data_IF_952856806118
#
_entry.id   IF_952856806118
#
_cell.length_a   1.000
_cell.length_b   1.000
_cell.length_c   1.000
_cell.angle_alpha   90.00
_cell.angle_beta   90.00
_cell.angle_gamma   90.00
#
_symmetry.space_group_name_H-M   'P 1'
#
loop_
_entity.id
_entity.type
_entity.pdbx_description
1 polymer ?
#
# COMPACT_ATOMS: atom_id res chain seq x y z
N UNK A 1 -43.60 9.44 -18.10
CA UNK A 1 -43.66 7.97 -17.41
C UNK A 1 -42.62 8.06 -16.31
N UNK A 2 -42.63 8.85 -15.28
CA UNK A 2 -41.51 8.51 -14.15
C UNK A 2 -41.08 7.12 -12.90
N UNK A 3 -39.83 6.81 -13.49
CA UNK A 3 -39.83 5.43 -13.17
C UNK A 3 -40.12 5.60 -11.34
N UNK A 4 -40.86 4.61 -10.75
CA UNK A 4 -41.41 4.69 -8.99
C UNK A 4 -40.07 4.04 -8.57
N UNK A 5 -39.80 5.00 -8.18
CA UNK A 5 -39.02 4.52 -6.63
C UNK A 5 -37.66 5.33 -6.34
N UNK A 6 -37.79 6.43 -5.04
CA UNK A 6 -36.91 7.12 -4.63
C UNK A 6 -35.36 6.44 -4.73
N UNK A 7 -34.69 5.99 -5.67
CA UNK A 7 -33.17 5.54 -5.42
C UNK A 7 -32.38 6.35 -6.15
N UNK A 8 -31.96 7.62 -5.60
CA UNK A 8 -30.56 8.39 -6.37
C UNK A 8 -29.86 7.24 -6.90
N UNK A 9 -29.86 7.27 -8.37
CA UNK A 9 -28.68 6.65 -9.34
C UNK A 9 -27.84 7.35 -9.10
N UNK A 10 -27.46 8.37 -8.64
CA UNK A 10 -26.24 9.29 -8.46
C UNK A 10 -24.86 8.50 -7.72
N UNK A 11 -23.90 8.45 -8.49
CA UNK A 11 -22.61 7.94 -8.16
C UNK A 11 -21.84 9.23 -8.06
N UNK A 12 -21.27 9.89 -7.52
CA UNK A 12 -20.43 11.48 -8.01
C UNK A 12 -18.97 10.90 -7.16
N UNK A 13 -18.23 11.57 -8.07
CA UNK A 13 -16.30 12.18 -7.15
C UNK A 13 -16.79 13.63 -6.96
N UNK A 14 -15.64 14.05 -5.67
CA UNK A 14 -15.89 14.89 -4.88
C UNK A 14 -14.15 15.32 -4.92
N UNK A 15 -13.22 15.82 -6.45
CA UNK A 15 -11.83 15.81 -6.20
C UNK A 15 -11.90 17.34 -6.19
N UNK A 16 -10.56 17.82 -5.58
CA UNK A 16 -10.33 19.21 -6.31
C UNK A 16 -8.97 19.13 -6.91
N UNK A 17 -9.45 18.46 -8.24
CA UNK A 17 -8.69 18.30 -9.70
C UNK A 17 -7.66 19.35 -10.05
N UNK A 18 -6.01 19.44 -10.48
CA UNK A 18 -5.50 20.19 -10.80
C UNK A 18 -4.80 19.43 -12.22
N UNK A 19 -4.16 20.33 -13.00
CA UNK A 19 -3.48 19.75 -14.24
C UNK A 19 -2.23 19.27 -14.05
N UNK A 20 -1.99 17.63 -13.11
CA UNK A 20 -0.81 16.79 -12.87
C UNK A 20 -1.03 15.28 -13.28
N UNK A 21 0.20 14.85 -13.40
CA UNK A 21 -0.24 13.54 -13.78
C UNK A 21 -0.53 12.45 -12.20
N UNK A 22 -0.11 13.09 -10.93
CA UNK A 22 -0.86 12.92 -9.98
C UNK A 22 -2.10 12.87 -10.01
N UNK A 23 -2.60 13.86 -10.44
CA UNK A 23 -4.36 13.88 -10.28
C UNK A 23 -4.97 13.11 -11.88
N UNK A 24 -4.03 13.08 -12.54
CA UNK A 24 -4.66 12.24 -14.14
C UNK A 24 -5.07 10.51 -13.40
N UNK A 25 -3.77 10.59 -12.97
CA UNK A 25 -4.10 9.15 -11.90
C UNK A 25 -4.88 8.44 -10.82
N UNK A 26 -5.10 9.48 -10.13
CA UNK A 26 -6.17 9.96 -9.06
C UNK A 26 -6.95 9.83 -9.55
N UNK A 27 -7.79 10.71 -10.50
CA UNK A 27 -8.98 10.76 -11.36
C UNK A 27 -9.26 9.43 -11.81
N UNK A 28 -8.58 8.57 -12.21
CA UNK A 28 -8.63 7.21 -12.75
C UNK A 28 -8.78 6.16 -11.74
N UNK A 29 -8.48 6.29 -10.76
CA UNK A 29 -8.22 5.83 -9.23
C UNK A 29 -9.91 6.06 -8.89
N UNK A 30 -10.36 6.76 -8.55
CA UNK A 30 -11.90 7.31 -8.09
C UNK A 30 -13.02 6.90 -9.23
N UNK A 31 -12.63 7.19 -10.44
CA UNK A 31 -13.16 6.72 -11.53
C UNK A 31 -13.55 4.94 -11.65
N UNK A 32 -12.58 4.41 -11.25
CA UNK A 32 -12.57 2.90 -10.54
C UNK A 32 -13.13 3.00 -9.83
N UNK A 33 -13.44 3.27 -9.15
CA UNK A 33 -14.36 3.19 -7.69
C UNK A 33 -16.16 3.48 -8.25
N UNK A 34 -15.94 4.24 -8.92
CA UNK A 34 -17.36 4.26 -9.72
C UNK A 34 -17.86 3.68 -10.69
N UNK A 35 -16.90 2.79 -11.15
CA UNK A 35 -17.18 1.64 -12.15
C UNK A 35 -17.63 0.37 -11.48
N UNK A 36 -16.68 0.08 -10.15
CA UNK A 36 -17.19 -0.91 -9.37
C UNK A 36 -18.80 -0.68 -8.50
N UNK A 37 -19.04 0.70 -8.38
CA UNK A 37 -20.68 1.17 -7.35
C UNK A 37 -21.53 0.41 -8.91
N UNK A 38 -21.45 1.08 -10.22
CA UNK A 38 -22.21 0.56 -10.74
C UNK A 38 -22.37 -1.15 -11.49
N UNK A 39 -21.20 -2.06 -11.37
CA UNK A 39 -21.11 -3.58 -11.19
C UNK A 39 -22.43 -3.88 -10.42
N UNK A 40 -22.19 -3.66 -9.56
CA UNK A 40 -23.10 -4.51 -8.11
C UNK A 40 -24.07 -3.40 -8.31
N UNK A 41 -24.54 -2.60 -8.84
CA UNK A 41 -25.46 -1.72 -8.49
C UNK A 41 -26.96 -2.81 -8.57
N UNK A 42 -26.44 -4.08 -9.02
CA UNK A 42 -28.30 -5.40 -9.09
C UNK A 42 -28.24 -6.04 -7.91
N UNK A 43 -27.03 -6.01 -7.29
CA UNK A 43 -26.87 -6.64 -6.06
C UNK A 43 -28.13 -6.33 -5.14
N UNK A 44 -28.73 -6.94 -4.15
CA UNK A 44 -29.61 -6.80 -2.68
C UNK A 44 -28.12 -5.45 -2.10
N UNK A 45 -28.77 -4.59 -1.73
CA UNK A 45 -28.26 -4.16 -0.50
C UNK A 45 -27.03 -4.15 0.29
N UNK A 46 -27.66 -5.41 0.87
CA UNK A 46 -26.32 -6.04 1.75
C UNK A 46 -24.83 -6.72 0.63
N UNK A 47 -25.40 -6.49 -0.50
CA UNK A 47 -24.22 -6.36 -1.11
C UNK A 47 -23.47 -6.00 -1.92
N UNK A 48 -23.71 -4.79 -2.05
CA UNK A 48 -23.35 -3.24 -2.59
C UNK A 48 -21.84 -2.78 -1.79
N UNK A 49 -20.93 -3.77 -1.78
CA UNK A 49 -19.99 -3.64 -1.49
C UNK A 49 -18.83 -4.11 -2.05
N UNK A 50 -17.75 -4.32 -2.20
CA UNK A 50 -16.33 -5.35 -2.28
C UNK A 50 -16.39 -5.82 -1.51
N UNK A 51 -15.91 -7.47 -1.87
CA UNK A 51 -15.98 -8.72 -1.73
C UNK A 51 -14.86 -8.68 -0.59
N UNK A 52 -13.73 -7.66 0.04
CA UNK A 52 -13.99 -7.06 1.52
C UNK A 52 -13.36 -5.27 0.74
N UNK A 53 -12.74 -4.62 1.81
CA UNK A 53 -12.24 -3.46 1.61
C UNK A 53 -11.31 -3.31 0.61
N UNK A 54 -10.38 -4.19 0.78
CA UNK A 54 -9.17 -4.31 -0.13
C UNK A 54 -9.29 -4.07 -1.41
N UNK A 55 -10.76 -5.20 -1.85
CA UNK A 55 -10.56 -4.87 -3.24
C UNK A 55 -11.73 -3.83 -4.31
N UNK A 56 -11.75 -2.73 -3.70
CA UNK A 56 -11.90 -1.60 -3.89
C UNK A 56 -10.71 -0.72 -4.23
N UNK A 57 -9.92 -1.21 -3.45
CA UNK A 57 -8.30 -0.39 -3.51
C UNK A 57 -7.63 -0.90 -4.44
N UNK A 58 -7.91 -1.99 -5.14
CA UNK A 58 -6.99 -3.15 -5.25
C UNK A 58 -7.34 -2.91 -6.89
N UNK A 59 -8.77 -3.31 -7.00
CA UNK A 59 -9.07 -2.84 -8.46
C UNK A 59 -8.96 -1.51 -9.26
N UNK A 60 -9.06 -0.24 -8.45
CA UNK A 60 -8.60 1.19 -8.89
C UNK A 60 -6.97 1.43 -8.91
N UNK A 61 -6.59 0.83 -7.91
CA UNK A 61 -4.86 0.83 -8.57
C UNK A 61 -4.49 -0.32 -9.47
N UNK A 62 -4.97 -1.22 -9.80
CA UNK A 62 -4.21 -1.98 -11.02
C UNK A 62 -4.96 -1.54 -12.37
N UNK A 63 -5.66 -0.48 -12.50
CA UNK A 63 -6.58 0.42 -13.64
C UNK A 63 -5.36 1.21 -13.65
N UNK A 64 -4.84 2.16 -12.70
CA UNK A 64 -3.65 2.86 -12.61
C UNK A 64 -2.66 2.84 -13.05
N UNK A 65 -2.26 1.12 -12.59
CA UNK A 65 -0.91 0.63 -13.01
C UNK A 65 -0.55 1.11 -15.13
N UNK A 66 -1.67 0.47 -15.44
CA UNK A 66 -1.92 0.92 -16.91
C UNK A 66 -2.09 2.24 -17.19
N UNK A 67 -2.53 3.47 -16.58
CA UNK A 67 -2.09 4.63 -17.23
C UNK A 67 -0.85 5.28 -17.16
N UNK A 68 -0.27 4.97 -16.05
CA UNK A 68 1.22 5.21 -15.47
C UNK A 68 2.05 4.60 -16.65
N UNK A 69 2.08 3.69 -17.44
CA UNK A 69 2.56 2.83 -18.45
C UNK A 69 2.52 4.21 -19.47
N UNK A 70 4.13 3.89 -19.79
CA UNK A 70 4.82 5.16 -20.93
C UNK A 70 4.49 4.78 -22.14
N UNK A 71 4.22 3.33 -22.26
CA UNK A 71 3.37 3.04 -23.70
C UNK A 71 2.09 3.43 -23.52
N UNK A 72 1.28 3.76 -22.90
CA UNK A 72 -0.01 4.23 -22.46
C UNK A 72 0.31 5.84 -22.55
N UNK A 73 0.94 6.89 -21.76
CA UNK A 73 1.07 7.59 -22.61
C UNK A 73 1.68 8.66 -23.72
N UNK A 74 2.22 7.41 -24.44
CA UNK A 74 2.79 7.91 -25.52
C UNK A 74 2.00 7.31 -26.93
N UNK A 75 0.55 6.31 -26.49
CA UNK A 75 -1.07 6.50 -27.13
C UNK A 75 -1.68 7.56 -26.87
N UNK A 76 -1.94 8.15 -25.96
CA UNK A 76 -2.53 9.28 -25.43
C UNK A 76 -1.65 10.54 -25.82
N UNK A 77 -0.51 10.35 -26.30
CA UNK A 77 -0.30 11.58 -27.00
C UNK A 77 0.52 12.55 -25.58
N UNK A 78 0.37 12.25 -24.72
CA UNK A 78 0.87 12.72 -23.46
C UNK A 78 2.80 12.72 -23.00
N UNK A 79 3.43 11.99 -23.63
CA UNK A 79 4.42 11.48 -23.87
C UNK A 79 5.01 10.97 -25.65
N UNK A 80 5.93 11.71 -25.75
CA UNK A 80 6.66 11.56 -27.42
C UNK A 80 8.00 11.57 -27.47
N UNK A 81 8.78 11.27 -26.56
CA UNK A 81 10.50 11.39 -26.17
C UNK A 81 11.11 10.34 -26.79
N UNK A 82 10.91 10.11 -27.99
CA UNK A 82 11.78 8.68 -28.39
C UNK A 82 13.53 8.49 -28.51
N UNK A 83 14.33 9.32 -28.35
CA UNK A 83 15.59 9.86 -28.10
C UNK A 83 16.54 9.01 -26.72
N UNK A 84 15.53 8.69 -25.86
CA UNK A 84 16.39 7.98 -24.43
C UNK A 84 16.28 6.41 -24.76
N UNK A 85 17.23 5.88 -24.07
CA UNK A 85 17.22 4.47 -24.26
C UNK A 85 16.38 3.91 -23.26
N UNK A 86 16.07 2.69 -24.00
CA UNK A 86 14.26 2.81 -23.48
C UNK A 86 14.81 1.94 -22.07
N UNK A 87 15.96 1.21 -22.22
CA UNK A 87 16.45 0.15 -20.93
C UNK A 87 16.55 1.67 -19.34
N UNK A 88 17.23 2.72 -19.86
CA UNK A 88 17.07 3.57 -18.78
C UNK A 88 15.64 4.43 -18.09
N UNK A 89 15.23 4.42 -19.46
CA UNK A 89 13.87 4.99 -19.01
C UNK A 89 12.92 3.93 -18.18
N UNK A 90 13.11 2.43 -18.54
CA UNK A 90 12.15 1.14 -17.77
C UNK A 90 12.41 1.26 -16.60
N UNK A 91 14.28 1.32 -15.62
CA UNK A 91 14.65 1.65 -14.67
C UNK A 91 14.34 2.57 -13.78
N UNK A 92 14.21 3.68 -14.41
CA UNK A 92 13.38 5.22 -13.75
C UNK A 92 12.07 5.21 -13.54
N UNK A 93 11.07 4.54 -14.36
CA UNK A 93 9.86 4.22 -14.07
C UNK A 93 9.31 3.24 -13.08
N UNK A 94 10.36 2.23 -13.10
CA UNK A 94 10.65 1.15 -12.14
C UNK A 94 10.55 1.73 -10.33
N UNK A 95 11.93 2.87 -10.66
CA UNK A 95 12.26 3.00 -9.13
C UNK A 95 11.26 3.97 -8.86
N UNK A 96 10.56 5.19 -9.52
CA UNK A 96 9.54 5.72 -9.55
C UNK A 96 8.60 5.13 -8.71
N UNK A 97 7.94 3.84 -9.52
CA UNK A 97 6.89 3.07 -8.93
C UNK A 97 7.27 2.62 -7.49
N UNK A 98 8.58 1.99 -7.35
CA UNK A 98 9.00 1.31 -6.32
C UNK A 98 8.55 2.48 -5.07
N UNK A 99 9.34 3.58 -5.32
CA UNK A 99 8.83 4.59 -4.11
C UNK A 99 7.53 4.67 -3.60
N UNK A 100 6.65 5.02 -4.99
CA UNK A 100 5.57 5.13 -4.83
C UNK A 100 4.76 4.06 -3.93
N UNK A 101 4.93 2.30 -4.41
CA UNK A 101 4.46 1.38 -4.25
C UNK A 101 5.40 0.59 -2.74
N UNK A 102 5.95 0.59 -3.06
CA UNK A 102 7.43 -0.34 -2.29
C UNK A 102 8.02 -0.14 -0.95
N UNK A 103 7.84 1.50 -0.84
CA UNK A 103 8.86 2.36 -0.26
C UNK A 103 7.22 2.31 0.82
N UNK A 104 6.01 2.70 0.21
CA UNK A 104 5.08 2.90 0.99
C UNK A 104 4.52 1.68 2.20
N UNK A 105 4.50 0.45 1.24
CA UNK A 105 3.95 -0.32 1.83
C UNK A 105 4.09 -0.62 3.51
N UNK A 106 5.33 -0.76 3.79
CA UNK A 106 5.49 -0.77 5.51
C UNK A 106 4.90 0.04 6.20
N UNK A 107 4.57 1.72 5.90
CA UNK A 107 3.82 2.25 5.89
C UNK A 107 2.55 1.95 6.02
N UNK A 108 1.75 1.68 5.10
CA UNK A 108 0.63 1.24 5.49
C UNK A 108 0.05 -0.20 6.11
N UNK A 109 1.13 -0.67 6.53
CA UNK A 109 1.03 -1.99 7.53
C UNK A 109 0.88 -1.32 8.98
N UNK A 110 1.87 -0.59 9.30
CA UNK A 110 2.14 -0.24 10.86
C UNK A 110 0.84 0.67 11.06
N UNK A 111 0.01 1.36 10.14
CA UNK A 111 -0.92 2.24 10.80
C UNK A 111 -2.26 1.34 11.26
N UNK A 112 -2.74 1.05 11.23
CA UNK A 112 -3.30 0.13 11.77
C UNK A 112 -2.83 -1.06 12.50
N UNK A 113 -1.16 -1.45 12.85
CA UNK A 113 -0.51 -2.33 13.71
C UNK A 113 -0.39 -1.55 14.68
N UNK A 114 -0.36 -0.18 14.17
CA UNK A 114 -0.24 1.06 15.46
C UNK A 114 -1.53 1.06 16.53
N UNK A 115 -2.59 0.85 15.59
CA UNK A 115 -4.04 0.97 16.16
C UNK A 115 -4.22 0.22 16.84
N UNK A 116 -4.63 -1.19 16.22
CA UNK A 116 -4.62 -2.25 17.11
C UNK A 116 -3.47 -2.35 18.32
N UNK A 117 -2.45 -2.04 18.06
CA UNK A 117 -1.87 -1.71 19.66
C UNK A 117 -2.79 -1.22 20.48
N UNK A 118 -3.36 0.04 20.32
CA UNK A 118 -4.61 0.89 20.89
C UNK A 118 -5.24 0.20 21.32
N UNK A 119 -6.31 -0.63 20.32
CA UNK A 119 -7.46 -0.88 20.62
C UNK A 119 -6.95 -2.10 22.01
N UNK A 120 -5.90 -2.82 22.02
CA UNK A 120 -5.62 -4.24 22.86
C UNK A 120 -4.99 -3.70 24.05
N UNK A 121 -3.90 -2.59 23.86
CA UNK A 121 -2.90 -3.03 24.67
C UNK A 121 -3.41 -1.05 25.98
N UNK A 122 -4.83 -0.32 25.01
CA UNK A 122 -5.18 1.32 25.68
C UNK A 122 -4.18 1.91 25.32
N UNK A 123 -4.54 3.00 25.63
CA UNK A 123 -4.10 4.50 24.97
C UNK A 123 -2.44 5.23 25.71
N UNK A 124 -2.39 4.47 26.83
CA UNK A 124 -0.58 4.73 27.00
C UNK A 124 0.65 4.66 26.23
N UNK A 125 1.28 5.49 26.18
CA UNK A 125 2.18 5.85 25.16
C UNK A 125 2.28 5.23 23.69
N UNK A 126 0.92 6.26 23.34
CA UNK A 126 0.70 6.01 21.88
C UNK A 126 1.57 6.89 21.32
N UNK A 127 2.05 8.17 21.11
CA UNK A 127 2.99 8.59 20.35
C UNK A 127 4.34 7.97 20.12
N UNK A 128 4.96 6.94 21.53
CA UNK A 128 6.29 6.87 21.58
C UNK A 128 5.92 5.45 20.72
N UNK A 129 4.77 4.40 20.79
CA UNK A 129 4.90 3.57 20.08
C UNK A 129 4.70 3.70 18.03
N UNK A 130 3.85 4.69 17.68
CA UNK A 130 3.92 5.33 16.59
C UNK A 130 5.54 5.04 15.82
N UNK A 131 6.07 6.09 16.74
CA UNK A 131 7.94 6.33 16.32
C UNK A 131 8.54 4.76 16.71
N UNK A 132 8.15 4.19 17.60
CA UNK A 132 8.93 2.88 17.56
C UNK A 132 8.54 1.72 16.01
N UNK A 133 6.98 2.11 15.61
CA UNK A 133 6.79 1.41 14.46
C UNK A 133 7.19 1.97 13.54
N UNK A 134 7.15 3.49 13.16
CA UNK A 134 8.22 4.13 11.98
C UNK A 134 9.34 3.59 11.63
N UNK A 135 10.21 3.57 13.02
CA UNK A 135 11.72 3.22 13.02
C UNK A 135 11.65 1.83 12.51
N UNK A 136 11.07 0.57 13.42
CA UNK A 136 10.55 -0.76 13.06
C UNK A 136 10.54 -0.93 11.39
N UNK A 137 9.96 -0.55 10.70
CA UNK A 137 9.18 -1.45 9.32
C UNK A 137 9.61 0.10 8.13
N UNK A 138 10.10 1.44 8.70
CA UNK A 138 10.39 2.27 7.92
C UNK A 138 12.23 2.32 8.01
N UNK A 139 12.20 2.58 8.86
CA UNK A 139 13.74 2.94 9.41
C UNK A 139 13.91 4.37 9.29
N UNK A 140 12.36 5.55 9.62
CA UNK A 140 12.56 6.80 9.88
C UNK A 140 12.03 7.58 11.25
N UNK A 141 13.37 8.12 11.97
CA UNK A 141 12.97 8.61 13.39
C UNK A 141 12.45 10.01 12.87
N UNK A 142 12.03 10.84 13.49
CA UNK A 142 10.81 12.13 13.68
C UNK A 142 12.55 13.00 13.60
N UNK A 143 12.21 14.28 13.15
CA UNK A 143 13.69 15.66 12.67
C UNK A 143 13.74 16.27 14.14
N UNK A 144 12.77 16.22 15.10
CA UNK A 144 12.76 16.32 16.81
C UNK A 144 12.51 16.04 17.67
N UNK A 145 12.64 16.33 18.74
CA UNK A 145 12.15 15.05 19.92
C UNK A 145 10.98 15.36 20.43
N UNK A 146 10.03 14.42 20.29
CA UNK A 146 8.80 14.34 20.65
C UNK A 146 8.24 13.21 21.81
N UNK A 147 7.39 13.84 23.10
CA UNK A 147 6.90 13.07 23.56
C UNK A 147 4.95 12.88 23.58
N UNK A 148 4.63 12.10 25.23
CA UNK A 148 3.20 11.52 25.13
C UNK A 148 2.50 13.33 25.18
N UNK A 149 2.86 14.25 25.42
CA UNK A 149 1.81 15.40 25.08
C UNK A 149 1.80 15.67 23.73
N UNK A 150 2.81 15.19 22.70
CA UNK A 150 2.69 15.59 21.43
C UNK A 150 1.41 13.74 20.81
N UNK A 151 0.86 13.83 19.51
CA UNK A 151 -0.17 12.88 19.22
C UNK A 151 -0.01 12.81 17.38
N UNK A 152 1.17 12.74 17.55
CA UNK A 152 1.83 12.42 15.76
C UNK A 152 0.66 12.21 14.78
N UNK A 153 0.32 10.62 15.20
CA UNK A 153 -0.81 9.75 14.51
C UNK A 153 -2.22 10.60 14.15
N UNK A 154 -2.32 11.18 15.34
CA UNK A 154 -3.50 12.20 14.77
C UNK A 154 -3.33 13.37 13.16
N UNK A 155 -2.26 13.32 12.84
CA UNK A 155 -1.86 13.94 11.96
C UNK A 155 -2.30 13.15 10.50
N UNK A 156 -2.58 12.29 10.62
CA UNK A 156 -2.45 11.12 9.69
C UNK A 156 -4.61 10.99 9.36
N UNK A 157 -4.94 11.43 8.46
CA UNK A 157 -6.07 11.72 7.88
C UNK A 157 -7.22 10.58 8.38
N UNK A 158 -6.75 9.57 7.92
CA UNK A 158 -7.71 8.24 8.69
C UNK A 158 -7.39 7.78 9.46
N UNK A 159 -6.35 8.05 10.55
CA UNK A 159 -6.72 7.85 11.99
C UNK A 159 -7.80 8.50 12.62
N UNK A 160 -7.37 9.89 12.18
CA UNK A 160 -8.75 10.97 13.08
C UNK A 160 -10.14 10.66 12.20
N UNK A 161 -9.81 10.13 10.83
CA UNK A 161 -11.48 9.93 10.64
C UNK A 161 -11.58 8.67 10.51
N UNK A 162 -11.42 7.52 11.35
CA UNK A 162 -11.37 6.39 12.02
C UNK A 162 -12.00 5.68 10.55
N UNK A 163 -11.07 5.88 9.41
CA UNK A 163 -10.83 4.54 8.45
C UNK A 163 -9.92 3.83 8.96
N UNK A 164 -10.02 2.44 8.78
CA UNK A 164 -9.26 1.45 8.04
C UNK A 164 -7.87 1.53 7.35
N UNK A 165 -6.73 1.36 7.84
CA UNK A 165 -5.70 1.66 7.01
C UNK A 165 -5.22 0.48 6.01
N UNK A 166 -5.72 -0.54 6.63
CA UNK A 166 -5.29 -2.25 6.01
C UNK A 166 -5.08 -2.48 5.04
N UNK A 167 -6.59 -1.91 4.45
CA UNK A 167 -6.71 -1.80 2.98
C UNK A 167 -6.30 -1.75 2.52
N UNK A 168 -5.39 -0.46 2.23
CA UNK A 168 -4.23 0.00 1.19
C UNK A 168 -3.17 -0.88 1.53
N UNK A 169 -2.71 -1.73 2.61
CA UNK A 169 -1.63 -2.79 2.41
C UNK A 169 -1.73 -4.01 1.27
N UNK A 170 -2.96 -4.41 1.74
CA UNK A 170 -3.83 -5.82 1.35
C UNK A 170 -4.08 -5.36 -0.58
N UNK A 171 -4.56 -3.83 -0.41
CA UNK A 171 -5.13 -3.40 -1.81
C UNK A 171 -3.49 -3.64 -2.82
N UNK A 172 -2.37 -3.17 -2.25
CA UNK A 172 -1.29 -2.88 -3.30
C UNK A 172 -0.58 -4.41 -3.14
N UNK A 173 -1.11 -5.45 -2.39
CA UNK A 173 -0.67 -6.48 -3.17
C UNK A 173 -1.03 -7.15 -4.10
N UNK A 174 -2.68 -6.92 -3.64
CA UNK A 174 -3.46 -7.81 -4.75
C UNK A 174 -3.52 -6.63 -6.08
N UNK A 175 -3.33 -5.62 -6.08
CA UNK A 175 -3.47 -5.19 -7.10
C UNK A 175 -2.34 -5.56 -8.46
N UNK A 176 -1.50 -5.79 -7.89
CA UNK A 176 -0.19 -6.86 -8.60
C UNK A 176 -0.88 -8.16 -9.24
N UNK A 177 -1.41 -8.78 -8.23
CA UNK A 177 -2.18 -9.89 -8.47
C UNK A 177 -2.77 -9.90 -9.44
N UNK A 178 -4.10 -9.12 -9.55
CA UNK A 178 -4.98 -8.54 -10.45
C UNK A 178 -4.66 -8.27 -11.85
N UNK A 179 -3.68 -7.36 -11.62
CA UNK A 179 -3.15 -6.53 -12.97
C UNK A 179 -2.43 -7.56 -13.57
N UNK A 180 -1.74 -8.21 -13.24
CA UNK A 180 -0.82 -9.69 -13.80
C UNK A 180 -2.36 -10.60 -14.86
N UNK A 181 -3.08 -10.91 -13.83
CA UNK A 181 -4.52 -11.59 -14.34
C UNK A 181 -5.11 -10.66 -15.82
N UNK A 182 -5.22 -9.67 -15.21
CA UNK A 182 -5.72 -8.35 -16.66
C UNK A 182 -4.86 -8.64 -17.73
N UNK A 183 -3.31 -8.34 -17.67
CA UNK A 183 -2.37 -8.67 -18.35
C UNK A 183 -2.46 -9.67 -19.50
N UNK A 184 -2.31 -10.72 -18.68
CA UNK A 184 -3.14 -12.32 -18.98
C UNK A 184 -4.11 -12.47 -20.11
N UNK A 185 -5.34 -11.34 -19.85
CA UNK A 185 -6.19 -11.66 -20.64
C UNK A 185 -6.55 -10.71 -21.78
N UNK A 186 -5.77 -9.55 -21.86
CA UNK A 186 -5.22 -8.42 -22.60
C UNK A 186 -4.02 -9.51 -23.72
N UNK A 187 -3.64 -10.40 -23.66
CA UNK A 187 -2.78 -11.18 -24.56
C UNK A 187 -1.33 -10.53 -24.45
N UNK A 188 -0.90 -9.43 -23.09
CA UNK A 188 0.20 -8.92 -23.23
C UNK A 188 1.27 -9.61 -22.26
N UNK A 189 0.93 -10.66 -21.46
CA UNK A 189 1.25 -11.53 -20.70
C UNK A 189 1.34 -12.54 -21.04
N UNK A 190 2.30 -13.29 -21.73
CA UNK A 190 2.24 -14.84 -21.81
C UNK A 190 2.00 -15.49 -20.84
N UNK A 191 2.16 -17.09 -21.09
CA UNK A 191 2.56 -17.66 -20.00
C UNK A 191 3.86 -17.97 -19.12
N UNK A 192 4.04 -16.85 -18.27
CA UNK A 192 4.94 -15.88 -17.16
C UNK A 192 5.50 -16.86 -16.01
N UNK A 193 5.23 -18.60 -16.69
CA UNK A 193 5.53 -19.38 -15.74
C UNK A 193 6.42 -20.62 -16.07
N UNK A 194 7.28 -20.25 -17.48
CA UNK A 194 8.22 -21.59 -17.49
C UNK A 194 9.29 -20.82 -18.21
N UNK A 195 9.74 -19.59 -18.32
CA UNK A 195 10.38 -18.97 -19.23
C UNK A 195 11.37 -17.60 -18.05
N UNK A 196 12.23 -18.10 -17.54
CA UNK A 196 13.07 -17.15 -16.97
C UNK A 196 13.71 -16.39 -17.94
N UNK A 197 12.62 -15.27 -19.11
CA UNK A 197 13.07 -14.10 -19.71
C UNK A 197 14.07 -12.90 -19.27
N UNK A 198 14.19 -12.55 -18.04
CA UNK A 198 14.57 -11.61 -17.59
C UNK A 198 15.98 -11.33 -17.67
N UNK A 199 16.60 -11.81 -18.51
CA UNK A 199 18.02 -11.97 -18.58
C UNK A 199 17.90 -11.31 -20.70
N UNK A 200 18.86 -10.29 -20.50
CA UNK A 200 18.73 -10.16 -22.07
C UNK A 200 19.08 -11.16 -23.39
N UNK A 201 20.11 -11.80 -22.60
CA UNK A 201 20.22 -13.19 -23.33
C UNK A 201 18.95 -13.91 -24.29
N UNK A 202 17.91 -14.03 -23.02
CA UNK A 202 16.96 -14.84 -23.15
C UNK A 202 15.72 -13.70 -23.88
N UNK A 203 15.64 -12.66 -23.55
CA UNK A 203 14.65 -12.07 -24.20
C UNK A 203 14.38 -12.20 -25.69
N UNK A 204 15.35 -12.41 -26.39
CA UNK A 204 14.99 -12.74 -27.61
C UNK A 204 14.51 -13.84 -28.26
N UNK A 205 15.15 -14.83 -27.47
CA UNK A 205 14.45 -16.36 -27.40
C UNK A 205 13.01 -16.34 -26.75
N UNK A 206 12.59 -15.47 -25.90
CA UNK A 206 11.08 -15.31 -25.50
C UNK A 206 10.08 -14.45 -26.64
N UNK A 207 10.60 -13.71 -26.97
CA UNK A 207 10.31 -12.69 -27.92
C UNK A 207 10.00 -13.46 -29.12
N UNK A 208 10.84 -14.81 -30.03
CA UNK A 208 10.68 -15.72 -30.43
C UNK A 208 9.55 -16.65 -30.39
N UNK A 209 9.68 -16.72 -29.04
CA UNK A 209 8.69 -17.59 -28.40
C UNK A 209 6.97 -17.23 -28.21
N UNK A 210 7.24 -16.06 -28.75
CA UNK A 210 5.17 -15.05 -28.56
C UNK A 210 5.15 -15.25 -27.10
N UNK A 211 6.34 -14.75 -26.12
CA UNK A 211 5.99 -14.92 -24.69
C UNK A 211 6.58 -12.94 -24.64
N UNK A 212 5.22 -12.62 -24.36
CA UNK A 212 5.14 -11.16 -24.22
C UNK A 212 5.87 -10.22 -23.24
N UNK A 213 6.24 -9.15 -22.82
CA UNK A 213 7.13 -8.21 -22.79
C UNK A 213 7.04 -7.62 -20.96
N UNK A 214 7.37 -7.42 -20.29
CA UNK A 214 7.93 -7.47 -18.55
C UNK A 214 6.36 -6.91 -18.15
N UNK A 215 5.88 -7.49 -16.99
CA UNK A 215 4.39 -7.49 -16.30
C UNK A 215 4.79 -5.45 -16.44
N UNK A 216 5.72 -4.56 -16.00
CA UNK A 216 5.24 -3.29 -15.91
C UNK A 216 4.99 -2.65 -17.19
N UNK A 217 5.48 -3.13 -17.95
CA UNK A 217 5.35 -2.75 -19.76
C UNK A 217 3.96 -2.98 -20.56
N UNK A 218 2.76 -3.78 -19.93
CA UNK A 218 1.27 -4.23 -19.89
C UNK A 218 0.93 -2.78 -19.60
N UNK A 219 -0.18 -2.92 -21.13
CA UNK A 219 -1.32 -1.96 -21.25
C UNK A 219 -2.51 -2.21 -21.03
N UNK A 220 -3.55 -2.60 -20.74
CA UNK A 220 -4.72 -2.84 -20.80
C UNK A 220 -5.50 -2.01 -21.67
N UNK A 221 -5.31 -0.88 -21.64
CA UNK A 221 -6.06 -0.09 -23.57
C UNK A 221 -6.66 -0.71 -23.49
N UNK A 222 -8.14 -0.53 -24.03
CA UNK A 222 -8.98 -1.27 -25.19
C UNK A 222 -9.09 -2.62 -25.23
N UNK A 223 -8.22 -3.24 -24.16
CA UNK A 223 -8.68 -5.03 -23.80
C UNK A 223 -9.75 -4.99 -23.66
N UNK A 224 -10.80 -5.79 -24.32
CA UNK A 224 -12.61 -6.26 -23.91
C UNK A 224 -12.30 -7.54 -22.98
N UNK A 225 -11.17 -8.11 -23.81
CA UNK A 225 -11.35 -9.32 -22.37
C UNK A 225 -10.59 -9.29 -21.17
N UNK A 226 -9.69 -8.29 -20.60
CA UNK A 226 -9.62 -7.46 -19.59
C UNK A 226 -10.52 -6.49 -18.99
N UNK A 227 -11.32 -6.22 -20.15
CA UNK A 227 -12.93 -5.59 -19.33
C UNK A 227 -13.53 -6.57 -18.75
N UNK A 228 -14.12 -7.59 -19.83
CA UNK A 228 -14.81 -8.75 -18.83
C UNK A 228 -14.15 -9.32 -17.86
N UNK A 229 -13.18 -10.04 -17.98
CA UNK A 229 -12.19 -10.02 -16.00
C UNK A 229 -12.47 -9.13 -15.28
N UNK A 230 -12.39 -7.61 -15.18
CA UNK A 230 -12.56 -6.81 -14.55
C UNK A 230 -14.11 -7.00 -13.75
N UNK A 231 -15.25 -7.27 -14.72
CA UNK A 231 -16.51 -7.62 -14.75
C UNK A 231 -16.71 -8.37 -14.11
N UNK A 232 -16.36 -9.64 -14.18
CA UNK A 232 -16.42 -10.75 -13.54
C UNK A 232 -16.14 -10.92 -12.11
N UNK A 233 -14.98 -9.71 -11.35
CA UNK A 233 -14.10 -9.74 -10.04
C UNK A 233 -15.42 -8.54 -9.64
N UNK A 234 -15.83 -7.88 -10.33
CA UNK A 234 -16.54 -6.10 -9.62
C UNK A 234 -18.07 -6.95 -9.44
N UNK A 235 -18.57 -7.78 -10.40
CA UNK A 235 -20.44 -7.62 -10.57
C UNK A 235 -20.72 -8.41 -9.25
N UNK A 236 -20.08 -9.66 -8.71
CA UNK A 236 -20.76 -10.33 -7.32
C UNK A 236 -20.39 -9.17 -6.05
N UNK A 237 -19.81 -8.13 -6.60
CA UNK A 237 -19.57 -7.36 -4.93
C UNK A 237 -19.86 -8.35 -3.93
N UNK A 238 -20.16 -7.97 -2.91
CA UNK A 238 -19.74 -8.80 -1.10
C UNK A 238 -20.81 -10.04 -1.27
N UNK A 239 -21.07 -10.66 -2.22
CA UNK A 239 -22.03 -12.14 -2.42
C UNK A 239 -21.31 -13.12 -2.70
N UNK A 240 -19.75 -12.70 -2.82
CA UNK A 240 -18.89 -13.85 -2.72
C UNK A 240 -17.82 -13.29 -1.83
N UNK A 241 -17.09 -14.53 -1.70
CA UNK A 241 -15.49 -14.36 -0.57
C UNK A 241 -14.36 -13.87 -1.36
N UNK A 242 -13.76 -13.12 -0.64
CA UNK A 242 -12.60 -12.61 -1.94
C UNK A 242 -11.25 -13.75 -2.21
N UNK A 243 -11.81 -14.82 -1.40
CA UNK A 243 -10.87 -16.10 -1.67
C UNK A 243 -11.85 -16.93 -3.10
N UNK A 244 -13.05 -16.91 -3.49
CA UNK A 244 -14.00 -16.90 -4.20
C UNK A 244 -13.46 -15.96 -5.34
N UNK A 245 -13.22 -14.88 -5.28
CA UNK A 245 -13.08 -13.69 -6.46
C UNK A 245 -11.63 -14.21 -6.81
N UNK A 246 -10.82 -14.55 -6.06
CA UNK A 246 -9.10 -14.43 -6.18
C UNK A 246 -9.16 -15.81 -7.11
N UNK A 247 -9.78 -17.15 -6.69
CA UNK A 247 -9.80 -18.44 -7.56
C UNK A 247 -10.70 -18.12 -8.78
N UNK A 248 -11.66 -17.60 -8.92
CA UNK A 248 -12.30 -17.06 -9.97
C UNK A 248 -11.44 -16.61 -11.42
N UNK A 249 -10.70 -15.22 -10.98
CA UNK A 249 -9.34 -14.46 -11.54
C UNK A 249 -8.32 -14.93 -11.98
N UNK A 250 -8.18 -16.05 -10.87
CA UNK A 250 -6.88 -16.46 -11.23
C UNK A 250 -7.20 -17.58 -12.07
N UNK A 251 -8.32 -18.21 -12.45
CA UNK A 251 -8.53 -19.54 -13.20
C UNK A 251 -8.29 -20.86 -12.32
N UNK A 252 -8.78 -20.71 -10.66
CA UNK A 252 -7.68 -21.64 -9.85
C UNK A 252 -6.93 -21.91 -9.27
N UNK A 253 -5.93 -21.52 -9.95
CA UNK A 253 -4.38 -21.62 -9.77
C UNK A 253 -4.44 -21.00 -8.00
N UNK A 254 -4.98 -19.98 -7.55
CA UNK A 254 -4.74 -19.67 -6.14
C UNK A 254 -6.39 -19.22 -5.64
N UNK A 255 -6.82 -19.26 -4.41
CA UNK A 255 -7.23 -18.72 -4.02
C UNK A 255 -7.14 -17.39 -2.68
N UNK A 256 -6.03 -17.14 -2.67
CA UNK A 256 -5.11 -16.48 -1.28
C UNK A 256 -4.25 -15.23 -2.12
N UNK A 257 -4.18 -13.76 -1.41
CA UNK A 257 -3.10 -13.24 -2.01
C UNK A 257 -2.24 -13.59 -1.99
N UNK A 258 -1.76 -13.11 -2.81
CA UNK A 258 -0.08 -13.54 -3.10
C UNK A 258 0.68 -11.93 -3.60
N UNK A 259 2.15 -12.10 -3.16
CA UNK A 259 2.67 -10.78 -3.45
C UNK A 259 3.46 -11.59 -4.06
N UNK A 260 3.58 -12.68 -5.13
CA UNK A 260 4.63 -13.13 -5.95
C UNK A 260 4.52 -11.92 -7.59
N UNK A 261 3.20 -11.36 -8.00
CA UNK A 261 2.98 -10.95 -8.77
C UNK A 261 3.35 -9.25 -8.58
N UNK A 262 3.85 -9.02 -7.38
CA UNK A 262 4.15 -7.50 -6.83
C UNK A 262 5.33 -8.07 -7.11
N UNK A 263 6.48 -8.92 -6.75
CA UNK A 263 7.77 -9.11 -6.99
C UNK A 263 8.28 -9.01 -8.23
N UNK A 264 7.60 -10.35 -9.02
CA UNK A 264 7.86 -10.32 -10.39
C UNK A 264 8.09 -9.14 -10.80
N UNK A 265 6.84 -7.85 -10.87
CA UNK A 265 6.61 -6.37 -11.38
C UNK A 265 8.41 -5.48 -10.88
N UNK A 266 8.75 -5.90 -9.74
CA UNK A 266 10.30 -5.24 -9.24
C UNK A 266 11.16 -5.92 -9.88
N UNK A 267 11.14 -7.00 -10.35
CA UNK A 267 12.27 -8.03 -10.53
C UNK A 267 13.38 -7.42 -11.13
N UNK A 268 13.11 -6.69 -12.28
CA UNK A 268 14.34 -5.95 -13.43
C UNK A 268 15.11 -4.67 -12.54
N UNK A 269 13.85 -4.24 -11.62
CA UNK A 269 14.85 -3.31 -10.59
C UNK A 269 15.79 -3.53 -9.49
N UNK A 270 15.03 -5.28 -8.40
CA UNK A 270 15.43 -5.66 -7.73
C UNK A 270 17.32 -5.91 -8.37
N UNK A 271 17.17 -6.46 -9.37
CA UNK A 271 18.43 -7.11 -10.13
C UNK A 271 19.29 -6.31 -10.40
N UNK A 272 18.72 -4.52 -10.65
CA UNK A 272 19.72 -3.97 -10.91
C UNK A 272 20.03 -2.83 -9.11
N UNK A 273 18.99 -2.79 -8.30
CA UNK A 273 19.60 -2.37 -6.97
C UNK A 273 20.69 -3.11 -5.75
N UNK A 274 20.39 -4.25 -6.85
CA UNK A 274 21.43 -5.70 -6.14
C UNK A 274 22.70 -4.97 -6.24
N UNK A 275 23.52 -4.69 -7.84
CA UNK A 275 24.54 -4.41 -8.56
C UNK A 275 24.52 -3.08 -7.78
N UNK A 276 24.21 -2.26 -7.74
CA UNK A 276 24.31 -0.73 -7.25
C UNK A 276 24.53 -0.69 -6.04
N UNK A 277 24.17 -1.68 -4.94
CA UNK A 277 24.10 -1.48 -3.77
C UNK A 277 25.39 -2.64 -3.27
N UNK A 278 26.04 -3.50 -4.37
CA UNK A 278 27.06 -4.65 -3.51
C UNK A 278 28.10 -4.08 -2.98
N UNK A 279 28.73 -2.61 -3.18
CA UNK A 279 29.65 -1.74 -2.03
C UNK A 279 28.96 -1.21 -0.82
N UNK A 280 27.51 -0.84 -0.97
CA UNK A 280 27.00 -0.34 0.22
C UNK A 280 27.69 -1.10 1.75
N UNK A 281 27.73 -0.44 2.76
CA UNK A 281 28.81 -1.33 3.81
C UNK A 281 27.68 -1.66 5.04
N UNK A 282 26.25 -1.05 4.69
CA UNK A 282 25.08 -1.43 5.45
C UNK A 282 23.52 -1.27 4.24
N UNK A 283 23.40 -2.72 4.50
CA UNK A 283 21.65 -2.69 3.69
C UNK A 283 20.82 -2.81 5.32
N UNK A 284 20.17 -2.54 5.57
CA UNK A 284 18.93 -2.14 6.80
C UNK A 284 19.38 -0.33 7.46
N UNK A 285 18.81 -0.36 8.93
CA UNK A 285 19.28 0.49 9.55
C UNK A 285 19.59 -0.13 11.20
N UNK A 286 20.60 0.89 11.64
CA UNK A 286 20.81 0.72 13.21
C UNK A 286 19.82 1.56 14.24
N UNK A 287 19.42 1.44 15.23
CA UNK A 287 18.58 2.05 16.03
C UNK A 287 19.70 2.15 17.09
N UNK A 288 19.90 3.79 17.95
CA UNK A 288 20.85 4.09 18.79
C UNK A 288 20.11 4.59 19.74
N UNK A 289 20.67 4.35 21.25
CA UNK A 289 19.46 5.19 22.15
C UNK A 289 19.38 6.55 21.91
N UNK A 290 20.37 7.50 21.67
CA UNK A 290 20.15 8.82 20.95
C UNK A 290 18.59 8.48 19.92
N UNK A 291 18.52 7.61 19.16
CA UNK A 291 17.24 7.89 18.46
C UNK A 291 16.33 7.63 19.15
N UNK A 292 16.40 6.57 19.48
CA UNK A 292 15.06 5.55 20.59
C UNK A 292 14.68 6.98 21.50
N UNK A 293 15.90 7.99 22.17
CA UNK A 293 15.31 9.22 22.90
C UNK A 293 14.47 10.12 22.39
N UNK A 294 14.69 10.36 21.00
CA UNK A 294 14.00 11.42 20.44
C UNK A 294 12.53 11.06 20.74
N UNK A 295 11.84 9.61 21.25
CA UNK A 295 10.47 8.99 21.40
C UNK A 295 10.47 8.16 22.21
N UNK A 296 11.17 8.03 23.33
CA UNK A 296 11.29 7.80 24.45
C UNK A 296 9.50 7.86 25.52
N UNK A 297 8.86 7.25 25.35
CA UNK A 297 8.22 7.40 26.91
C UNK A 297 9.21 8.43 27.97
N UNK A 298 8.32 9.33 28.45
CA UNK A 298 8.99 10.05 29.77
C UNK A 298 8.84 9.07 30.44
N UNK A 299 10.50 8.28 31.28
CA UNK A 299 10.35 8.33 32.81
C UNK A 299 10.30 9.32 33.87
N UNK A 300 9.50 10.13 34.57
CA UNK A 300 9.29 10.67 35.09
C UNK A 300 9.89 11.17 35.64
N UNK A 301 10.83 12.01 35.93
CA UNK A 301 12.01 12.07 36.88
C UNK A 301 11.12 12.28 38.22
N UNK A 302 10.64 10.99 38.45
CA UNK A 302 10.52 10.21 40.13
C UNK A 302 11.93 11.31 40.83
N UNK A 303 11.24 12.95 41.17
CA UNK A 303 12.40 12.93 42.27
C UNK A 303 11.75 11.86 43.33
N UNK A 304 13.04 11.13 42.84
CA UNK A 304 13.34 10.06 44.33
C UNK A 304 13.48 11.39 45.39
N UNK A 305 12.68 11.81 46.00
CA UNK A 305 12.44 12.72 47.19
C UNK A 305 13.55 11.40 48.13
N UNK A 306 15.18 11.48 48.13
CA UNK A 306 15.69 10.61 48.95
C UNK A 306 15.35 11.40 50.79
N UNK A 307 13.95 10.89 51.55
CA UNK A 307 13.92 10.78 52.42
C UNK A 307 15.25 10.66 53.28
N UNK A 308 15.77 11.21 53.68
CA UNK A 308 17.29 11.40 54.27
C UNK A 308 16.79 10.26 55.66
N UNK A 309 17.57 9.50 55.91
CA UNK A 309 17.02 8.56 57.12
C UNK A 309 17.36 9.38 58.37
N UNK A 310 17.47 10.66 58.54
CA UNK A 310 18.11 11.09 59.56
C UNK A 310 16.29 12.10 59.95
N UNK A 311 15.40 11.96 59.10
CA UNK A 311 14.02 12.33 59.34
C UNK A 311 13.48 11.37 60.20
N UNK A 312 13.23 10.38 59.60
CA UNK A 312 12.53 9.35 60.34
C UNK A 312 13.12 8.85 61.77
N UNK A 313 14.17 9.48 61.97
CA UNK A 313 14.75 8.61 63.05
C UNK A 313 14.70 9.91 64.42
N UNK A 314 14.81 10.97 63.97
CA UNK A 314 14.43 12.06 64.24
C UNK A 314 12.53 12.02 64.86
N UNK A 315 11.58 11.69 64.11
CA UNK A 315 10.47 11.59 64.13
C UNK A 315 9.96 9.69 65.37
N UNK A 316 10.72 9.19 65.15
CA UNK A 316 10.63 7.95 66.35
C UNK A 316 11.31 7.98 67.77
N UNK A 317 11.78 9.14 67.66
CA UNK A 317 12.87 9.58 68.90
C UNK A 317 11.70 10.40 69.99
N UNK A 318 10.92 11.50 69.03
CA UNK A 318 10.00 11.97 69.75
C UNK A 318 8.71 10.91 70.20
N UNK A 319 8.73 9.52 69.96
CA UNK A 319 7.73 8.77 70.46
C UNK A 319 8.36 8.03 71.67
N UNK A 320 9.79 7.63 71.63
CA UNK A 320 9.94 7.05 72.49
C UNK A 320 10.46 7.75 74.09
N UNK A 321 10.56 9.14 74.27
CA UNK A 321 10.54 10.27 74.90
C UNK A 321 9.27 10.64 75.39
N UNK A 322 8.03 10.26 75.21
CA UNK A 322 6.62 10.33 75.72
C UNK A 322 5.80 8.94 76.20
N UNK A 323 6.58 7.67 76.51
CA UNK A 323 5.88 6.41 76.63
C UNK A 323 6.41 6.01 77.77
#
# INVERSE_FOLDING_TARGET
>A
MSPPNGSSNARKIKQCTEVTMQDLVSTHHEMAHIQYYLQYAEQPQLFRDGANPAFHEAVANAVTLSVYNIQHLQRVGLYNNRTHDPYQVSMNFLMTMALEKVAYLPFAFMVDQWRWSVFEDGVQNMNSRWWQMKLRFQGVIPPMQRTEADFDPGSKYHVISDQEYIKYFLGTVLEFQLYEQLCQAAGQAGHLHECDCWVQLFEQLCQAAGQAGHLHECDVYRSRDAGRLLSEIMQPGASKTASEIIRTMTRGRTNRISPESLVRYFRPLELWLRVQNRDEPLIGWSSNYQDIGLFAPQRGHGTTVTYSMVLLVLSMMQFVLFL
#
